data_IF_066069874649
#
_entry.id   IF_066069874649
#
_cell.length_a   1.000
_cell.length_b   1.000
_cell.length_c   1.000
_cell.angle_alpha   90.00
_cell.angle_beta   90.00
_cell.angle_gamma   90.00
#
_symmetry.space_group_name_H-M   'P 1'
#
loop_
_entity.id
_entity.type
_entity.pdbx_description
1 polymer ?
#
# COMPACT_ATOMS: atom_id res chain seq x y z
N UNK A 1 -54.95 -44.26 -46.16
CA UNK A 1 -54.58 -43.20 -44.90
C UNK A 1 -55.89 -43.89 -44.45
N UNK A 2 -55.83 -44.33 -42.95
CA UNK A 2 -54.20 -44.64 -42.55
C UNK A 2 -54.62 -46.13 -41.38
N UNK A 3 -53.76 -47.18 -41.53
CA UNK A 3 -54.10 -48.27 -40.96
C UNK A 3 -54.31 -48.30 -39.25
N UNK A 4 -55.42 -49.06 -38.97
CA UNK A 4 -56.00 -50.27 -38.62
C UNK A 4 -55.25 -50.74 -37.37
N UNK A 5 -55.44 -51.69 -35.88
CA UNK A 5 -56.52 -51.71 -35.70
C UNK A 5 -56.00 -52.07 -34.04
N UNK A 6 -56.65 -51.84 -32.76
CA UNK A 6 -57.24 -52.95 -31.74
C UNK A 6 -56.19 -53.00 -30.98
N UNK A 7 -56.56 -53.11 -29.67
CA UNK A 7 -56.35 -53.06 -28.44
C UNK A 7 -57.01 -55.12 -28.34
N UNK A 8 -56.70 -55.77 -27.20
CA UNK A 8 -57.39 -55.25 -25.66
C UNK A 8 -56.13 -55.95 -23.97
N UNK A 9 -56.67 -55.64 -22.96
CA UNK A 9 -56.41 -55.88 -21.95
C UNK A 9 -55.91 -57.05 -21.19
N UNK A 10 -55.49 -57.61 -20.03
CA UNK A 10 -54.98 -56.91 -18.77
C UNK A 10 -54.36 -57.25 -17.81
N UNK A 11 -54.15 -56.86 -16.55
CA UNK A 11 -53.11 -57.24 -15.24
C UNK A 11 -51.81 -56.97 -14.96
N UNK A 12 -51.13 -56.99 -13.50
CA UNK A 12 -51.43 -55.91 -12.81
C UNK A 12 -50.39 -55.42 -12.16
N UNK A 13 -50.24 -54.21 -11.31
CA UNK A 13 -49.12 -54.02 -10.76
C UNK A 13 -48.51 -54.96 -9.55
N UNK A 14 -47.46 -54.83 -9.54
CA UNK A 14 -46.66 -54.83 -8.10
C UNK A 14 -45.71 -53.73 -7.62
N UNK A 15 -46.43 -52.56 -6.58
CA UNK A 15 -45.47 -52.53 -5.73
C UNK A 15 -44.43 -51.43 -6.05
N UNK A 16 -44.23 -50.20 -5.35
CA UNK A 16 -42.73 -49.29 -6.29
C UNK A 16 -41.84 -49.34 -4.93
N UNK A 17 -40.40 -50.18 -5.54
CA UNK A 17 -39.73 -50.60 -4.58
C UNK A 17 -38.31 -49.80 -4.72
N UNK A 18 -38.45 -48.42 -4.10
CA UNK A 18 -36.94 -47.88 -4.09
C UNK A 18 -36.87 -46.40 -5.00
N UNK A 19 -37.01 -45.46 -4.61
CA UNK A 19 -35.97 -44.67 -5.34
C UNK A 19 -34.61 -44.88 -4.89
N UNK A 20 -34.08 -45.29 -6.27
CA UNK A 20 -32.35 -44.96 -6.58
C UNK A 20 -32.24 -43.80 -7.61
N UNK A 21 -31.83 -42.50 -7.18
CA UNK A 21 -31.48 -41.62 -7.75
C UNK A 21 -30.23 -42.09 -8.36
N UNK A 22 -29.83 -42.03 -9.66
CA UNK A 22 -28.86 -42.16 -10.35
C UNK A 22 -28.01 -41.51 -10.01
N UNK A 23 -26.88 -41.83 -9.56
CA UNK A 23 -25.34 -40.97 -9.62
C UNK A 23 -24.54 -41.98 -10.36
N UNK A 24 -25.24 -41.42 -12.14
CA UNK A 24 -24.12 -42.25 -13.31
C UNK A 24 -23.69 -41.35 -14.35
N UNK A 25 -23.00 -40.32 -13.15
CA UNK A 25 -21.95 -39.23 -13.77
C UNK A 25 -20.53 -39.64 -13.83
N UNK A 26 -20.13 -40.22 -15.11
CA UNK A 26 -19.22 -40.81 -14.86
C UNK A 26 -17.73 -39.33 -14.32
N UNK A 27 -16.74 -39.40 -13.76
CA UNK A 27 -15.78 -38.55 -13.00
C UNK A 27 -15.44 -37.29 -14.15
N UNK A 28 -14.86 -37.88 -15.34
CA UNK A 28 -14.35 -36.66 -16.43
C UNK A 28 -15.77 -35.71 -16.88
N UNK A 29 -16.95 -35.72 -17.52
CA UNK A 29 -17.94 -34.75 -16.77
C UNK A 29 -18.30 -34.30 -15.69
N UNK A 30 -17.49 -34.65 -14.54
CA UNK A 30 -17.48 -33.88 -13.00
C UNK A 30 -16.23 -32.76 -12.91
N UNK A 31 -15.65 -33.19 -13.48
CA UNK A 31 -14.24 -32.77 -13.19
C UNK A 31 -14.18 -31.40 -14.59
N UNK A 32 -14.67 -31.51 -15.24
CA UNK A 32 -15.00 -30.58 -16.46
C UNK A 32 -16.06 -29.68 -15.85
N UNK A 33 -16.78 -29.61 -14.88
CA UNK A 33 -18.07 -28.89 -14.79
C UNK A 33 -17.45 -28.32 -13.42
N UNK A 34 -16.69 -28.55 -12.58
CA UNK A 34 -15.80 -28.00 -11.11
C UNK A 34 -14.82 -26.53 -12.36
N UNK A 35 -14.77 -27.51 -13.21
CA UNK A 35 -13.28 -26.33 -14.13
C UNK A 35 -14.21 -25.43 -14.58
N UNK A 36 -15.75 -25.70 -14.78
CA UNK A 36 -15.89 -24.55 -15.71
C UNK A 36 -16.91 -23.41 -14.41
N UNK A 37 -16.50 -24.17 -13.46
CA UNK A 37 -16.88 -23.14 -12.10
C UNK A 37 -15.80 -22.25 -11.68
N UNK A 38 -14.63 -22.88 -12.19
CA UNK A 38 -13.66 -22.22 -11.38
C UNK A 38 -13.37 -21.06 -12.69
N UNK A 39 -13.92 -20.89 -13.82
CA UNK A 39 -13.63 -20.41 -14.79
C UNK A 39 -14.46 -19.07 -14.84
N UNK A 40 -15.95 -19.36 -13.92
CA UNK A 40 -16.68 -18.89 -13.48
C UNK A 40 -16.69 -18.16 -12.23
N UNK A 41 -15.40 -18.44 -11.59
CA UNK A 41 -14.65 -17.68 -10.45
C UNK A 41 -15.78 -18.06 -8.91
N UNK A 42 -16.36 -19.29 -9.38
CA UNK A 42 -17.63 -20.08 -8.53
C UNK A 42 -16.84 -20.86 -7.34
N UNK A 43 -15.74 -20.55 -7.02
CA UNK A 43 -15.05 -21.49 -5.78
C UNK A 43 -15.76 -22.68 -5.20
N UNK A 44 -16.30 -21.58 -4.60
CA UNK A 44 -17.17 -22.70 -3.22
C UNK A 44 -17.67 -23.67 -4.53
N UNK A 45 -19.13 -23.36 -5.47
CA UNK A 45 -19.64 -24.66 -6.23
C UNK A 45 -18.77 -25.91 -6.85
N UNK A 46 -17.33 -25.17 -7.71
CA UNK A 46 -15.81 -25.70 -7.97
C UNK A 46 -15.55 -27.05 -6.95
N UNK A 47 -14.97 -26.49 -5.84
CA UNK A 47 -14.77 -27.46 -4.66
C UNK A 47 -15.91 -27.94 -3.80
N UNK A 48 -17.15 -28.03 -3.88
CA UNK A 48 -18.25 -29.05 -4.09
C UNK A 48 -18.40 -30.16 -4.36
N UNK A 49 -18.17 -29.54 -5.99
CA UNK A 49 -17.99 -30.69 -7.23
C UNK A 49 -16.57 -31.81 -6.86
N UNK A 50 -15.75 -30.83 -6.33
CA UNK A 50 -14.48 -31.54 -6.32
C UNK A 50 -14.20 -32.96 -4.90
N UNK A 51 -15.00 -32.70 -3.88
CA UNK A 51 -15.21 -33.21 -2.82
C UNK A 51 -16.12 -34.40 -3.42
N UNK A 52 -17.51 -34.10 -4.16
CA UNK A 52 -18.47 -35.28 -4.47
C UNK A 52 -17.64 -36.03 -5.24
N UNK A 53 -16.63 -35.90 -6.51
CA UNK A 53 -15.44 -36.47 -6.75
C UNK A 53 -14.87 -37.59 -6.07
N UNK A 54 -14.22 -37.08 -4.98
CA UNK A 54 -13.40 -37.67 -4.63
C UNK A 54 -13.52 -38.43 -3.65
N UNK A 55 -15.35 -38.07 -3.13
CA UNK A 55 -15.94 -38.92 -2.07
C UNK A 55 -16.18 -40.65 -3.04
N UNK A 56 -16.38 -40.10 -4.47
CA UNK A 56 -17.08 -41.32 -5.22
C UNK A 56 -16.27 -42.14 -5.61
N UNK A 57 -15.25 -41.36 -6.39
CA UNK A 57 -14.11 -42.19 -7.10
C UNK A 57 -12.83 -42.54 -6.24
N UNK A 58 -12.54 -41.82 -5.19
CA UNK A 58 -12.16 -42.13 -3.92
C UNK A 58 -10.52 -41.35 -4.59
N UNK A 59 -9.57 -41.22 -3.76
CA UNK A 59 -8.51 -40.45 -3.98
C UNK A 59 -6.97 -41.66 -4.94
N UNK A 60 -8.13 -41.46 -6.50
CA UNK A 60 -7.22 -41.96 -7.43
C UNK A 60 -5.87 -40.48 -8.17
N UNK A 61 -5.04 -41.61 -7.94
CA UNK A 61 -3.75 -41.04 -8.81
C UNK A 61 -4.37 -39.57 -10.14
N UNK A 62 -5.01 -40.07 -10.80
CA UNK A 62 -4.96 -39.43 -12.29
C UNK A 62 -6.44 -38.48 -11.56
N UNK A 63 -7.07 -38.36 -10.90
CA UNK A 63 -8.12 -37.26 -10.33
C UNK A 63 -7.65 -36.26 -9.37
N UNK A 64 -5.97 -36.70 -8.43
CA UNK A 64 -5.84 -35.24 -7.87
C UNK A 64 -4.89 -35.00 -8.58
N UNK A 65 -4.56 -35.36 -9.84
CA UNK A 65 -3.34 -34.65 -10.85
C UNK A 65 -4.23 -33.37 -11.34
N UNK A 66 -5.54 -34.26 -11.62
CA UNK A 66 -6.55 -33.48 -12.70
C UNK A 66 -6.96 -32.13 -11.55
N UNK A 67 -7.18 -32.62 -10.35
CA UNK A 67 -7.95 -31.34 -9.89
C UNK A 67 -6.66 -30.42 -8.73
N UNK A 68 -5.79 -30.93 -8.60
CA UNK A 68 -3.92 -29.84 -8.30
C UNK A 68 -4.27 -29.22 -9.51
N UNK A 69 -3.79 -29.50 -10.71
CA UNK A 69 -4.05 -28.65 -12.16
C UNK A 69 -5.07 -27.45 -11.90
N UNK A 70 -6.14 -28.18 -12.28
CA UNK A 70 -7.37 -27.33 -12.32
C UNK A 70 -7.35 -25.92 -11.02
N UNK A 71 -7.07 -26.37 -10.20
CA UNK A 71 -6.43 -25.53 -8.90
C UNK A 71 -5.39 -24.32 -9.03
N UNK A 72 -4.65 -25.26 -9.26
CA UNK A 72 -3.27 -24.40 -9.30
C UNK A 72 -3.41 -23.13 -10.61
N UNK A 73 -3.56 -23.79 -11.84
CA UNK A 73 -4.21 -22.69 -12.70
C UNK A 73 -4.71 -21.73 -11.94
N UNK A 74 -5.66 -21.91 -11.77
CA UNK A 74 -6.59 -20.97 -11.29
C UNK A 74 -6.54 -20.26 -10.18
N UNK A 75 -5.18 -20.34 -9.32
CA UNK A 75 -4.70 -19.56 -8.34
C UNK A 75 -5.17 -19.82 -6.81
N UNK A 76 -6.23 -20.99 -6.67
CA UNK A 76 -6.80 -21.46 -5.93
C UNK A 76 -6.07 -22.48 -4.72
N UNK A 77 -4.91 -21.85 -4.51
CA UNK A 77 -3.39 -22.37 -3.68
C UNK A 77 -4.05 -23.05 -2.33
N UNK A 78 -4.51 -22.31 -1.91
CA UNK A 78 -4.89 -22.74 -0.57
C UNK A 78 -6.08 -23.84 -0.42
N UNK A 79 -7.26 -23.78 -1.33
CA UNK A 79 -8.28 -24.26 -1.46
C UNK A 79 -7.62 -26.41 -2.05
N UNK A 80 -6.68 -25.88 -3.28
CA UNK A 80 -5.45 -27.19 -3.70
C UNK A 80 -4.91 -27.56 -2.35
N UNK A 81 -4.13 -26.96 -1.48
CA UNK A 81 -3.27 -27.36 -0.18
C UNK A 81 -4.64 -28.34 0.49
N UNK A 82 -5.71 -27.77 1.39
CA UNK A 82 -6.66 -28.23 2.01
C UNK A 82 -7.47 -29.48 1.33
N UNK A 83 -7.80 -29.89 0.08
CA UNK A 83 -8.13 -30.81 -0.27
C UNK A 83 -7.20 -31.53 -0.50
N UNK A 84 -5.52 -31.71 -1.13
CA UNK A 84 -5.40 -32.76 -1.52
C UNK A 84 -3.94 -32.96 -0.13
N UNK A 85 -3.57 -32.19 0.41
CA UNK A 85 -2.71 -32.79 1.28
C UNK A 85 -2.82 -33.40 2.62
N UNK A 86 -4.32 -34.05 2.79
CA UNK A 86 -4.63 -34.77 3.51
C UNK A 86 -4.74 -36.30 2.98
N UNK A 87 -5.17 -36.06 1.64
CA UNK A 87 -5.08 -37.46 0.49
C UNK A 87 -4.03 -37.80 -0.26
N UNK A 88 -2.82 -37.03 -0.07
CA UNK A 88 -1.85 -37.15 -1.09
C UNK A 88 -0.90 -38.50 -0.45
N UNK A 89 -0.39 -39.46 -1.11
CA UNK A 89 0.68 -40.30 -0.35
C UNK A 89 1.29 -40.49 -2.13
N UNK A 90 2.46 -40.05 -2.01
CA UNK A 90 3.70 -39.97 -2.84
C UNK A 90 4.05 -41.53 -3.90
N UNK A 91 3.58 -42.66 -2.84
CA UNK A 91 4.30 -44.34 -3.63
C UNK A 91 2.63 -44.24 -4.21
N UNK A 92 1.56 -43.94 -3.48
CA UNK A 92 0.35 -44.27 -4.43
C UNK A 92 -0.10 -43.75 -5.54
N UNK A 93 0.12 -42.45 -5.57
CA UNK A 93 -0.15 -40.93 -5.95
C UNK A 93 0.74 -41.05 -7.49
N UNK A 94 1.96 -40.69 -7.23
CA UNK A 94 3.16 -40.67 -7.89
C UNK A 94 3.05 -39.08 -8.04
N UNK A 95 4.38 -38.58 -8.72
CA UNK A 95 5.41 -36.95 -8.33
C UNK A 95 4.14 -36.38 -8.93
N UNK A 96 3.28 -36.12 -9.99
CA UNK A 96 2.77 -34.80 -10.38
C UNK A 96 1.60 -34.24 -9.42
N UNK A 97 1.09 -35.05 -9.00
CA UNK A 97 0.20 -34.50 -7.60
C UNK A 97 0.90 -33.69 -6.30
N UNK A 98 1.94 -34.48 -6.36
CA UNK A 98 3.39 -33.72 -5.63
C UNK A 98 3.87 -32.83 -5.75
N UNK A 99 4.17 -32.29 -7.11
CA UNK A 99 4.60 -31.27 -7.55
C UNK A 99 4.10 -30.06 -7.46
N UNK A 100 2.54 -30.18 -7.76
CA UNK A 100 1.73 -29.30 -8.12
C UNK A 100 0.99 -28.90 -5.94
N UNK A 101 1.18 -29.96 -5.56
CA UNK A 101 1.00 -29.58 -3.88
C UNK A 101 2.46 -29.04 -3.16
N UNK A 102 3.56 -28.87 -3.83
CA UNK A 102 4.94 -28.55 -3.36
C UNK A 102 4.65 -27.31 -3.96
N UNK A 103 4.31 -26.81 -5.16
CA UNK A 103 4.58 -25.68 -5.60
C UNK A 103 3.38 -24.95 -4.95
N UNK A 104 2.13 -25.02 -4.18
CA UNK A 104 1.37 -24.55 -3.60
C UNK A 104 2.12 -24.49 -1.86
N UNK A 105 2.71 -25.09 -1.96
CA UNK A 105 3.60 -25.11 -0.49
C UNK A 105 4.77 -23.95 -0.36
N UNK A 106 5.51 -24.07 -1.51
CA UNK A 106 6.09 -22.57 -1.95
C UNK A 106 5.60 -21.46 -1.83
N UNK A 107 4.30 -21.50 -2.84
CA UNK A 107 3.69 -19.56 -2.82
C UNK A 107 3.50 -19.48 -1.46
N UNK A 108 2.70 -20.31 -0.73
CA UNK A 108 2.03 -20.02 0.37
C UNK A 108 3.37 -19.72 1.86
N UNK A 109 4.58 -20.36 1.51
CA UNK A 109 5.61 -20.03 1.88
C UNK A 109 5.58 -21.14 3.44
N UNK A 110 4.87 -22.20 3.44
CA UNK A 110 5.14 -23.47 4.05
C UNK A 110 5.96 -24.25 4.02
N UNK A 111 7.16 -23.83 4.52
CA UNK A 111 8.54 -24.39 4.03
C UNK A 111 8.78 -25.43 4.71
N UNK A 112 8.19 -26.12 6.12
CA UNK A 112 8.41 -27.55 6.96
C UNK A 112 7.29 -28.51 5.76
N UNK A 113 5.92 -28.09 6.19
CA UNK A 113 5.24 -29.23 4.62
C UNK A 113 6.18 -29.00 2.97
N UNK A 114 6.49 -28.28 2.56
CA UNK A 114 7.05 -28.35 1.52
C UNK A 114 8.69 -29.28 1.50
N UNK A 115 9.36 -28.78 2.49
CA UNK A 115 10.50 -30.06 2.72
C UNK A 115 10.35 -31.88 3.09
N UNK A 116 9.32 -31.52 3.79
CA UNK A 116 9.00 -33.21 3.80
C UNK A 116 8.42 -33.60 2.54
N UNK A 117 7.23 -32.79 1.92
CA UNK A 117 6.72 -33.36 0.55
C UNK A 117 7.89 -33.67 -0.64
N UNK A 118 8.96 -32.51 -0.77
CA UNK A 118 10.50 -32.58 -1.44
C UNK A 118 10.61 -34.30 -1.02
N UNK A 119 11.07 -34.50 0.32
CA UNK A 119 11.89 -35.58 0.45
C UNK A 119 11.06 -37.01 0.10
N UNK A 120 9.41 -36.73 0.48
CA UNK A 120 9.07 -38.28 -0.07
C UNK A 120 8.84 -38.23 -1.77
N UNK A 121 9.20 -36.60 -2.45
CA UNK A 121 9.56 -36.84 -4.32
C UNK A 121 10.33 -37.51 -4.55
N UNK A 122 11.85 -37.34 -3.48
CA UNK A 122 13.14 -37.83 -3.94
C UNK A 122 13.28 -39.32 -3.11
N UNK A 123 12.67 -40.02 -2.59
CA UNK A 123 12.63 -41.10 -2.11
C UNK A 123 11.68 -42.16 -3.12
N UNK A 124 10.89 -41.25 -4.42
CA UNK A 124 10.67 -41.93 -5.05
C UNK A 124 11.62 -42.66 -6.03
N UNK A 125 12.96 -42.14 -5.87
CA UNK A 125 13.78 -42.26 -7.06
C UNK A 125 13.50 -42.22 -8.24
N UNK A 126 13.60 -41.10 -9.00
CA UNK A 126 13.15 -41.13 -10.16
C UNK A 126 13.95 -40.06 -10.96
N UNK A 127 14.77 -40.86 -11.63
CA UNK A 127 16.26 -39.97 -12.26
C UNK A 127 15.72 -39.11 -13.17
N UNK A 128 14.50 -39.02 -13.60
CA UNK A 128 13.61 -38.07 -14.84
C UNK A 128 13.31 -36.54 -13.61
N UNK A 129 13.11 -36.92 -13.06
CA UNK A 129 12.42 -35.51 -12.02
C UNK A 129 13.71 -35.26 -11.10
N UNK A 130 15.04 -35.68 -10.86
CA UNK A 130 15.85 -35.16 -9.84
C UNK A 130 16.41 -33.99 -10.18
N UNK A 131 16.59 -33.20 -11.22
CA UNK A 131 17.41 -32.08 -11.75
C UNK A 131 15.94 -31.21 -11.39
N UNK A 132 14.65 -31.59 -11.74
CA UNK A 132 13.91 -30.66 -10.96
C UNK A 132 13.50 -30.35 -9.99
N UNK A 133 13.38 -31.45 -8.91
CA UNK A 133 13.69 -31.55 -7.38
C UNK A 133 14.90 -30.74 -6.39
N UNK A 134 15.93 -31.03 -7.26
CA UNK A 134 17.14 -30.16 -7.29
C UNK A 134 16.61 -28.45 -7.03
N UNK A 135 16.13 -28.45 -8.08
CA UNK A 135 15.35 -27.04 -8.58
C UNK A 135 14.40 -26.30 -7.34
N UNK A 136 13.48 -27.09 -6.55
CA UNK A 136 12.63 -27.12 -5.83
C UNK A 136 13.18 -26.76 -4.22
N UNK A 137 14.57 -28.19 -4.31
CA UNK A 137 15.25 -27.16 -2.80
C UNK A 137 15.96 -26.54 -2.94
N UNK A 138 16.97 -25.86 -3.55
CA UNK A 138 17.15 -24.31 -4.02
C UNK A 138 16.50 -23.47 -3.36
N UNK A 139 14.97 -23.93 -3.89
CA UNK A 139 13.90 -22.46 -3.84
C UNK A 139 13.62 -22.73 -2.35
N UNK A 140 13.55 -24.01 -1.78
CA UNK A 140 13.01 -23.79 -0.67
C UNK A 140 14.44 -23.71 0.53
N UNK A 141 15.66 -23.79 0.20
CA UNK A 141 16.63 -23.55 0.91
C UNK A 141 16.79 -21.61 0.93
N UNK A 142 16.30 -20.99 -0.22
CA UNK A 142 16.01 -20.01 -0.49
C UNK A 142 15.32 -19.13 0.68
N UNK A 143 14.27 -19.98 1.06
CA UNK A 143 13.07 -19.64 1.82
C UNK A 143 13.63 -19.74 3.44
N UNK A 144 14.22 -20.95 3.22
CA UNK A 144 15.10 -21.11 4.28
C UNK A 144 15.84 -20.23 5.50
N UNK A 145 16.94 -19.44 4.21
CA UNK A 145 17.41 -18.41 5.05
C UNK A 145 16.90 -17.35 4.89
N UNK A 146 15.94 -16.98 4.27
CA UNK A 146 14.69 -15.66 4.51
C UNK A 146 14.37 -15.62 5.43
N UNK A 147 14.11 -17.18 5.96
CA UNK A 147 13.01 -17.82 7.42
C UNK A 147 14.07 -17.31 8.42
N UNK A 148 15.02 -18.19 8.46
CA UNK A 148 16.27 -18.31 9.32
C UNK A 148 16.91 -16.73 9.51
N UNK A 149 16.92 -15.83 8.48
CA UNK A 149 17.46 -14.48 8.98
C UNK A 149 16.06 -13.92 9.73
N UNK A 150 15.09 -14.05 9.37
CA UNK A 150 13.96 -13.85 9.89
C UNK A 150 13.78 -14.25 11.44
N UNK A 151 14.12 -15.13 11.88
CA UNK A 151 14.34 -16.15 13.33
C UNK A 151 15.31 -15.81 14.09
N UNK A 152 16.37 -15.16 13.38
CA UNK A 152 16.88 -15.13 14.42
C UNK A 152 17.51 -13.65 14.72
N UNK A 153 16.42 -12.58 14.99
CA UNK A 153 15.11 -11.85 15.51
C UNK A 153 14.84 -12.34 16.53
N UNK A 154 15.35 -11.70 17.76
CA UNK A 154 14.77 -12.38 19.37
C UNK A 154 13.18 -12.24 18.71
N UNK A 155 12.63 -13.26 19.66
CA UNK A 155 11.22 -13.78 20.02
C UNK A 155 10.48 -12.44 19.79
N UNK A 156 9.61 -12.09 18.85
CA UNK A 156 8.71 -11.03 18.55
C UNK A 156 8.55 -10.61 19.75
N UNK A 157 8.72 -9.47 20.20
CA UNK A 157 8.41 -8.63 20.63
C UNK A 157 6.98 -8.03 19.79
N UNK A 158 6.14 -7.82 20.64
CA UNK A 158 4.77 -7.69 19.37
C UNK A 158 5.16 -6.77 18.36
N UNK A 159 4.67 -7.40 17.13
CA UNK A 159 4.84 -6.96 16.19
C UNK A 159 4.35 -5.29 16.18
N UNK A 160 4.70 -4.23 15.91
CA UNK A 160 4.05 -2.83 16.59
C UNK A 160 3.03 -2.80 15.26
N UNK A 161 2.19 -2.51 16.08
CA UNK A 161 1.01 -1.97 15.02
C UNK A 161 1.50 -1.02 14.34
N UNK A 162 0.99 -0.58 13.34
CA UNK A 162 1.51 0.50 12.40
C UNK A 162 0.04 1.24 12.34
N UNK A 163 -0.14 2.49 12.56
CA UNK A 163 -1.22 3.27 12.45
C UNK A 163 -1.10 4.48 11.10
N UNK A 164 -2.50 4.92 10.50
CA UNK A 164 -2.07 5.82 9.51
C UNK A 164 -2.63 7.06 10.17
N UNK A 165 -1.48 7.73 10.19
CA UNK A 165 -1.99 9.30 10.60
C UNK A 165 -2.65 10.48 9.47
N UNK A 166 -3.49 10.81 9.06
CA UNK A 166 -4.14 11.52 8.11
C UNK A 166 -4.28 13.02 8.51
N UNK A 167 -3.31 13.85 7.57
CA UNK A 167 -3.31 15.13 7.71
C UNK A 167 -3.91 15.52 6.34
N UNK A 168 -5.02 16.41 6.97
CA UNK A 168 -6.17 17.48 6.52
C UNK A 168 -6.14 18.24 6.01
N UNK A 169 -5.19 19.00 6.26
CA UNK A 169 -5.09 20.41 6.60
C UNK A 169 -3.24 20.49 5.91
N UNK A 170 -2.66 21.49 5.25
CA UNK A 170 -0.77 21.77 5.10
C UNK A 170 -0.51 21.77 6.34
N UNK A 171 0.28 20.99 6.12
CA UNK A 171 1.01 20.73 7.79
C UNK A 171 1.45 21.72 8.30
N UNK A 172 1.86 23.26 7.43
CA UNK A 172 2.46 24.54 7.67
C UNK A 172 1.19 24.84 8.42
N UNK A 173 0.29 25.07 7.89
CA UNK A 173 -0.81 25.72 9.12
C UNK A 173 -1.34 25.15 10.64
N UNK A 174 -1.04 23.96 10.75
CA UNK A 174 -1.35 23.88 12.09
C UNK A 174 -0.90 24.14 13.67
N UNK A 175 -1.62 25.01 14.21
CA UNK A 175 -0.60 26.11 15.09
C UNK A 175 -0.70 27.98 14.31
N UNK A 176 -1.19 27.41 13.06
CA UNK A 176 -1.97 29.20 12.97
C UNK A 176 -2.83 29.11 12.99
N UNK A 177 -3.90 27.83 12.87
CA UNK A 177 -5.53 27.96 12.87
C UNK A 177 -6.32 28.61 13.33
N UNK A 178 -5.74 29.43 14.80
CA UNK A 178 -6.59 30.78 15.07
C UNK A 178 -5.72 31.62 14.91
N UNK A 179 -4.43 31.95 14.88
CA UNK A 179 -3.97 33.39 14.65
C UNK A 179 -4.23 33.72 12.95
N UNK A 180 -4.46 33.03 12.15
CA UNK A 180 -4.95 33.28 10.63
C UNK A 180 -6.00 32.14 10.08
N UNK A 181 -6.95 32.36 10.39
CA UNK A 181 -7.91 31.17 9.94
C UNK A 181 -7.99 31.29 8.27
N UNK A 182 -8.35 32.65 7.94
CA UNK A 182 -8.15 33.15 6.43
C UNK A 182 -7.06 32.53 5.76
N UNK A 183 -6.16 32.40 6.24
CA UNK A 183 -4.83 31.70 4.99
C UNK A 183 -5.19 30.63 4.48
N UNK A 184 -6.40 29.41 5.01
CA UNK A 184 -7.02 28.75 4.23
C UNK A 184 -8.14 28.73 3.92
N UNK A 185 -7.91 28.43 2.25
CA UNK A 185 -8.93 28.71 1.84
C UNK A 185 -10.24 28.33 1.77
N UNK A 186 -11.85 28.93 1.91
CA UNK A 186 -12.85 28.15 2.08
C UNK A 186 -13.45 27.77 0.17
N UNK A 187 -13.83 26.21 0.57
CA UNK A 187 -14.10 25.85 -0.71
C UNK A 187 -15.12 25.33 -0.78
N UNK A 188 -16.20 25.78 -1.98
CA UNK A 188 -17.72 25.08 -2.24
C UNK A 188 -17.88 24.36 -3.34
N UNK A 189 -19.00 23.97 -3.12
CA UNK A 189 -19.43 22.74 -3.90
C UNK A 189 -18.53 21.57 -3.98
N UNK A 190 -18.67 20.98 -4.88
CA UNK A 190 -18.13 19.28 -5.10
C UNK A 190 -17.04 18.98 -5.33
N UNK A 191 -16.25 18.26 -4.53
CA UNK A 191 -14.81 18.24 -4.28
C UNK A 191 -14.53 16.91 -4.80
N UNK A 192 -13.20 16.87 -5.26
CA UNK A 192 -12.50 15.19 -5.25
C UNK A 192 -11.83 15.01 -4.07
N UNK A 193 -12.19 13.32 -3.70
CA UNK A 193 -11.47 13.75 -1.85
C UNK A 193 -9.96 12.73 -2.83
N UNK A 194 -8.98 13.01 -2.30
CA UNK A 194 -7.97 12.51 -2.44
C UNK A 194 -6.60 12.45 -1.51
N UNK A 195 -6.29 11.26 -1.05
CA UNK A 195 -5.41 11.10 -0.10
C UNK A 195 -3.95 10.70 -0.96
N UNK A 196 -2.72 11.48 -0.36
CA UNK A 196 -1.26 11.03 -0.45
C UNK A 196 -0.85 10.22 0.47
N UNK A 197 -0.42 9.09 -0.47
CA UNK A 197 -0.21 8.32 1.06
C UNK A 197 1.77 8.36 1.16
N UNK A 198 2.29 7.86 2.33
CA UNK A 198 3.43 8.07 2.36
C UNK A 198 4.40 7.16 1.18
N UNK A 199 5.48 7.68 0.65
CA UNK A 199 6.12 6.58 -0.21
C UNK A 199 6.87 5.59 0.74
N UNK A 200 6.18 4.65 -0.57
CA UNK A 200 7.38 3.07 0.03
C UNK A 200 8.53 3.38 -0.02
N UNK A 201 9.64 2.67 0.61
CA UNK A 201 10.98 2.48 -0.14
C UNK A 201 11.57 0.83 -0.12
N UNK A 202 11.18 0.42 -1.30
CA UNK A 202 11.36 -0.74 -1.43
C UNK A 202 13.42 -0.92 -1.47
N UNK A 203 13.58 -2.15 -1.30
CA UNK A 203 14.87 -2.32 -1.35
C UNK A 203 15.58 -1.77 0.08
N UNK A 204 14.86 -1.33 0.72
CA UNK A 204 15.34 -0.86 2.19
C UNK A 204 15.69 -1.92 3.70
N UNK A 205 16.88 -2.50 3.35
CA UNK A 205 17.08 -2.64 4.45
C UNK A 205 17.58 -2.91 6.10
N UNK A 206 16.61 -3.09 6.61
CA UNK A 206 16.85 -2.95 8.38
C UNK A 206 15.75 -1.67 8.51
N UNK A 207 14.35 -1.72 7.66
CA UNK A 207 13.61 -0.95 7.90
C UNK A 207 12.77 -0.47 9.17
N UNK A 208 12.58 -1.37 9.72
CA UNK A 208 12.34 -1.25 11.44
C UNK A 208 13.28 -0.54 12.38
N UNK A 209 14.13 -1.08 12.20
CA UNK A 209 15.89 -0.37 12.76
C UNK A 209 16.01 0.99 12.82
N UNK A 210 15.93 1.31 11.56
CA UNK A 210 16.18 2.72 10.69
C UNK A 210 14.52 3.61 10.96
N UNK A 211 13.59 2.89 11.05
CA UNK A 211 12.32 3.77 11.71
C UNK A 211 12.30 3.88 13.31
N UNK A 212 13.11 3.40 13.95
CA UNK A 212 13.54 3.44 15.55
C UNK A 212 14.74 4.80 15.86
N UNK A 213 14.82 4.80 14.90
CA UNK A 213 16.10 6.35 15.18
C UNK A 213 15.66 7.92 14.24
N UNK A 214 15.87 8.67 14.82
CA UNK A 214 15.57 9.75 14.21
C UNK A 214 15.46 9.88 12.70
N UNK A 215 14.95 10.47 12.51
CA UNK A 215 14.92 10.45 10.92
C UNK A 215 16.05 10.68 10.12
N UNK A 216 15.88 10.26 9.02
CA UNK A 216 17.12 10.53 8.25
C UNK A 216 16.39 11.04 7.01
N UNK A 217 17.48 11.94 5.73
CA UNK A 217 16.69 12.57 5.04
C UNK A 217 16.32 11.53 3.82
N UNK A 218 16.29 10.62 3.67
CA UNK A 218 15.22 9.54 2.41
C UNK A 218 13.96 9.49 3.57
N UNK A 219 13.90 9.00 4.29
CA UNK A 219 13.24 8.74 5.30
C UNK A 219 12.21 9.62 5.21
N UNK A 220 12.85 10.93 5.72
CA UNK A 220 11.68 12.27 5.53
C UNK A 220 11.41 12.55 4.57
N UNK A 221 11.99 12.59 3.24
CA UNK A 221 11.35 12.71 1.69
C UNK A 221 10.16 11.87 2.05
N UNK A 222 10.52 10.49 2.17
CA UNK A 222 9.12 9.36 1.60
C UNK A 222 7.88 10.30 2.36
N UNK A 223 7.88 11.15 3.18
CA UNK A 223 6.65 12.06 4.07
C UNK A 223 6.67 12.76 3.65
N UNK A 224 7.46 13.86 2.72
CA UNK A 224 7.80 15.36 2.79
C UNK A 224 7.25 15.08 1.40
N UNK A 225 7.26 13.97 0.54
CA UNK A 225 6.68 14.46 -0.91
C UNK A 225 5.45 14.73 -1.55
N UNK A 226 5.04 13.38 -0.60
CA UNK A 226 3.35 13.54 -0.06
C UNK A 226 2.38 14.91 0.16
N UNK A 227 3.21 14.96 1.23
CA UNK A 227 3.00 16.19 2.05
C UNK A 227 2.65 17.51 1.11
N UNK A 228 3.99 17.55 0.14
CA UNK A 228 4.01 18.68 -0.67
C UNK A 228 3.17 18.77 -1.69
N UNK A 229 2.88 17.04 -2.11
CA UNK A 229 1.59 17.13 -3.36
C UNK A 229 0.37 17.22 -2.74
N UNK A 230 -0.16 17.27 -1.12
CA UNK A 230 -1.10 17.38 -1.05
C UNK A 230 -1.29 19.17 -0.47
N UNK A 231 -0.57 19.77 0.10
CA UNK A 231 -0.71 20.98 -0.09
C UNK A 231 -0.58 21.73 -0.97
N UNK A 232 -0.31 21.35 -2.20
CA UNK A 232 0.07 21.97 -3.59
C UNK A 232 -2.04 21.64 -3.90
N UNK A 233 -2.72 20.75 -3.80
CA UNK A 233 -3.84 19.98 -3.87
C UNK A 233 -5.03 20.70 -3.42
N UNK A 234 -4.26 21.03 -1.63
CA UNK A 234 -5.21 21.96 -0.97
C UNK A 234 -5.34 22.87 -1.47
N UNK A 235 -4.16 23.53 -2.58
CA UNK A 235 -4.59 24.46 -3.12
C UNK A 235 -5.47 24.95 -4.20
N UNK A 236 -5.80 24.09 -4.71
CA UNK A 236 -6.55 23.57 -5.89
C UNK A 236 -8.48 24.15 -5.38
N UNK A 237 -9.22 24.44 -6.66
CA UNK A 237 -10.23 24.69 -6.55
C UNK A 237 -11.37 23.41 -6.06
N UNK A 238 -10.34 22.01 -6.87
CA UNK A 238 -11.65 20.72 -6.93
C UNK A 238 -11.13 19.25 -5.83
N UNK A 239 -10.75 20.29 -4.94
CA UNK A 239 -9.80 19.01 -4.18
C UNK A 239 -9.71 19.08 -2.38
N UNK A 240 -10.04 17.99 -1.58
CA UNK A 240 -10.00 18.15 -0.76
C UNK A 240 -9.15 16.85 -0.65
N UNK A 241 -7.64 16.91 0.20
CA UNK A 241 -6.60 16.69 0.44
C UNK A 241 -6.18 16.36 1.98
N UNK A 242 -6.00 15.18 1.72
CA UNK A 242 -5.46 14.01 3.01
C UNK A 242 -3.96 13.84 2.57
N UNK A 243 -3.08 14.21 3.45
CA UNK A 243 -1.58 13.26 3.26
C UNK A 243 -1.29 12.17 4.42
N UNK A 244 -1.59 10.93 4.13
CA UNK A 244 -1.71 9.85 4.88
C UNK A 244 -0.17 9.42 5.36
N UNK A 245 -0.08 9.50 6.57
CA UNK A 245 1.92 8.73 7.19
C UNK A 245 1.64 8.17 8.47
N UNK A 246 2.65 7.02 8.08
CA UNK A 246 2.63 6.08 8.70
C UNK A 246 3.31 6.14 10.08
N UNK A 247 2.38 5.64 11.27
CA UNK A 247 2.97 5.91 12.25
C UNK A 247 3.16 4.50 13.68
N UNK A 248 4.10 4.11 14.34
CA UNK A 248 4.53 3.35 14.67
C UNK A 248 3.53 3.02 16.30
N UNK A 249 2.82 2.52 17.06
CA UNK A 249 2.51 2.29 18.25
C UNK A 249 3.70 2.53 19.36
N UNK A 250 4.98 1.98 18.83
CA UNK A 250 5.93 2.51 19.57
C UNK A 250 6.20 3.95 19.56
N UNK A 251 5.69 4.34 19.14
CA UNK A 251 5.58 6.42 18.85
C UNK A 251 6.85 6.69 17.90
N UNK A 252 7.30 6.28 17.04
CA UNK A 252 8.07 6.12 15.82
C UNK A 252 7.34 6.30 14.64
N UNK A 253 7.68 6.77 13.39
CA UNK A 253 7.19 7.10 11.83
C UNK A 253 7.66 5.37 11.63
N UNK A 254 6.56 4.94 10.63
CA UNK A 254 6.72 3.40 10.43
C UNK A 254 7.47 3.58 8.66
N UNK A 255 8.02 2.75 8.31
CA UNK A 255 9.20 2.58 7.15
C UNK A 255 8.34 1.59 6.42
N UNK A 256 8.43 1.51 5.20
CA UNK A 256 7.32 1.17 4.00
C UNK A 256 8.20 0.63 3.14
N UNK A 257 8.54 -0.73 3.24
CA UNK A 257 9.86 -1.25 2.94
C UNK A 257 9.36 -2.50 1.06
N UNK A 258 7.57 -2.17 1.48
CA UNK A 258 6.86 -2.40 0.16
C UNK A 258 6.09 -1.83 -0.30
N UNK A 259 6.20 -2.21 -1.84
CA UNK A 259 4.88 -0.71 -2.84
C UNK A 259 3.06 -1.35 -1.80
N UNK A 260 3.06 -0.24 -1.99
CA UNK A 260 1.37 -0.03 -1.33
C UNK A 260 0.43 -1.13 -2.67
N UNK A 261 -0.22 -1.84 -2.24
CA UNK A 261 -1.09 -2.91 -3.05
C UNK A 261 -2.57 -1.97 -2.95
N UNK A 262 -3.56 -2.81 -3.79
CA UNK A 262 -4.76 -2.17 -3.69
C UNK A 262 -5.44 -2.37 -2.42
N UNK A 263 -5.51 -3.59 -1.74
CA UNK A 263 -5.61 -4.05 -0.49
C UNK A 263 -5.23 -2.65 0.79
N UNK A 264 -4.01 -2.16 0.63
CA UNK A 264 -3.74 -1.00 1.68
C UNK A 264 -4.42 0.26 1.37
N UNK A 265 -4.97 0.28 0.07
CA UNK A 265 -5.67 1.27 -0.68
C UNK A 265 -6.95 0.93 0.18
N UNK A 266 -7.53 0.44 -0.06
CA UNK A 266 -8.89 -0.11 0.53
C UNK A 266 -9.11 0.54 2.19
N UNK A 267 -7.94 -0.49 2.70
CA UNK A 267 -7.82 0.22 4.29
C UNK A 267 -7.30 1.62 4.41
N UNK A 268 -6.63 2.31 3.85
CA UNK A 268 -6.88 4.01 3.94
C UNK A 268 -8.28 4.32 3.34
N UNK A 269 -8.89 4.20 2.34
CA UNK A 269 -10.06 4.62 2.13
C UNK A 269 -11.08 4.42 3.14
N UNK A 270 -11.29 3.25 3.70
CA UNK A 270 -12.14 2.62 4.86
C UNK A 270 -12.15 3.27 6.34
N UNK A 271 -10.58 4.23 6.66
CA UNK A 271 -10.36 4.87 7.42
C UNK A 271 -10.46 6.17 7.84
N UNK A 272 -10.88 6.73 6.41
CA UNK A 272 -11.08 8.38 6.06
C UNK A 272 -12.87 8.43 5.98
N UNK A 273 -13.61 9.21 6.98
CA UNK A 273 -14.85 9.35 7.06
C UNK A 273 -15.25 10.11 5.73
N UNK A 274 -16.49 9.40 4.99
CA UNK A 274 -16.55 9.63 3.86
C UNK A 274 -16.39 9.43 2.70
N UNK A 275 -15.38 8.40 2.75
CA UNK A 275 -14.75 8.31 1.82
C UNK A 275 -13.72 8.62 0.56
N UNK A 276 -12.96 8.37 -0.29
CA UNK A 276 -12.16 8.77 -0.96
C UNK A 276 -12.31 8.63 -2.63
N UNK A 277 -11.97 9.59 -3.55
CA UNK A 277 -12.07 9.29 -5.04
C UNK A 277 -11.24 9.06 -5.32
N UNK A 278 -10.06 9.23 -4.89
CA UNK A 278 -8.74 8.94 -5.26
C UNK A 278 -7.74 9.41 -4.42
N UNK A 279 -6.58 7.34 -4.47
CA UNK A 279 -5.62 7.67 -3.79
C UNK A 279 -4.32 7.90 -4.71
N UNK A 280 -2.75 8.57 -4.39
CA UNK A 280 -2.04 8.49 -4.84
C UNK A 280 -1.02 8.02 -3.77
N UNK A 281 -0.11 7.35 -4.22
CA UNK A 281 1.15 6.11 -3.52
C UNK A 281 1.88 6.67 -4.38
N UNK A 282 3.04 6.44 -4.12
CA UNK A 282 4.44 6.30 -3.87
C UNK A 282 5.41 5.54 -3.36
N UNK A 283 6.41 5.51 -4.56
CA UNK A 283 7.68 4.70 -4.60
C UNK A 283 8.66 5.16 -4.86
N UNK A 284 9.36 5.44 -3.40
CA UNK A 284 10.90 6.38 -3.62
C UNK A 284 12.20 5.28 -3.15
N UNK A 285 12.92 5.57 -4.48
CA UNK A 285 14.54 4.46 -4.66
C UNK A 285 15.41 5.55 -4.34
N UNK A 286 16.70 5.29 -4.21
CA UNK A 286 17.69 6.00 -4.11
C UNK A 286 18.94 5.20 -4.40
N UNK A 287 19.83 5.56 -5.38
CA UNK A 287 20.68 4.39 -5.61
C UNK A 287 22.22 5.56 -5.96
N UNK A 288 23.05 5.82 -5.11
CA UNK A 288 24.13 6.90 -5.20
C UNK A 288 24.02 8.14 -5.58
N UNK A 289 22.92 8.42 -4.73
CA UNK A 289 22.27 10.03 -4.90
C UNK A 289 21.60 9.90 -6.18
N UNK A 290 21.48 8.98 -6.67
CA UNK A 290 20.00 8.94 -8.53
C UNK A 290 18.96 8.33 -7.41
N UNK A 291 17.97 9.36 -7.55
CA UNK A 291 17.06 8.86 -7.34
C UNK A 291 15.61 9.05 -8.14
N UNK A 292 14.75 8.19 -7.93
CA UNK A 292 13.39 7.64 -8.74
C UNK A 292 12.34 7.83 -8.05
N UNK A 293 11.21 8.57 -8.41
CA UNK A 293 10.02 8.69 -7.61
C UNK A 293 8.91 8.31 -8.94
N UNK A 294 8.53 7.23 -8.37
CA UNK A 294 7.18 6.77 -9.11
C UNK A 294 5.72 6.80 -8.39
N UNK A 295 4.86 7.90 -8.92
CA UNK A 295 3.68 7.79 -8.47
C UNK A 295 2.35 7.20 -9.04
N UNK A 296 1.85 6.41 -8.40
CA UNK A 296 0.20 5.87 -9.17
C UNK A 296 -0.80 6.60 -8.55
N UNK A 297 -1.46 6.59 -9.34
CA UNK A 297 -3.04 7.25 -9.03
C UNK A 297 -4.25 6.08 -9.49
N UNK A 298 -4.76 6.12 -7.81
CA UNK A 298 -5.78 5.24 -7.56
C UNK A 298 -6.90 5.57 -7.79
N UNK A 299 -8.00 5.20 -8.52
CA UNK A 299 -9.23 4.74 -8.67
C UNK A 299 -10.13 4.14 -7.98
N UNK A 300 -10.58 4.74 -6.38
CA UNK A 300 -10.69 4.11 -5.19
C UNK A 300 -12.22 3.37 -5.59
N UNK A 301 -13.45 3.93 -6.30
CA UNK A 301 -14.60 3.07 -6.69
C UNK A 301 -14.09 2.13 -7.26
N UNK A 302 -13.29 1.51 -7.93
CA UNK A 302 -13.01 0.39 -8.55
C UNK A 302 -11.79 -0.35 -8.01
N UNK A 303 -10.83 0.58 -7.27
CA UNK A 303 -9.64 -0.25 -6.60
C UNK A 303 -8.73 -0.20 -7.82
N UNK A 304 -8.47 0.42 -8.89
CA UNK A 304 -8.17 0.15 -10.24
C UNK A 304 -6.76 1.66 -10.05
N UNK A 305 -5.78 0.66 -10.77
CA UNK A 305 -4.89 2.18 -11.03
C UNK A 305 -4.98 2.89 -12.41
N UNK A 306 -5.03 3.75 -12.41
CA UNK A 306 -5.28 4.98 -13.51
C UNK A 306 -4.08 5.23 -14.19
N UNK A 307 -3.15 5.31 -13.71
CA UNK A 307 -1.89 5.97 -13.75
C UNK A 307 -0.62 5.82 -13.43
N UNK A 308 0.29 5.46 -13.97
CA UNK A 308 1.99 6.44 -13.20
C UNK A 308 2.37 6.74 -13.69
N UNK A 309 3.21 7.50 -12.93
CA UNK A 309 3.83 8.49 -13.35
C UNK A 309 5.56 8.63 -12.91
N UNK A 310 6.65 8.78 -13.30
CA UNK A 310 7.89 8.50 -12.94
C UNK A 310 8.87 9.88 -12.79
N UNK A 311 9.36 10.29 -12.16
CA UNK A 311 11.00 11.18 -12.35
C UNK A 311 11.98 10.53 -11.98
N UNK A 312 12.97 10.95 -12.23
CA UNK A 312 14.20 10.86 -12.16
C UNK A 312 15.51 11.77 -11.82
N UNK A 313 16.17 11.79 -10.63
CA UNK A 313 16.70 12.95 -10.63
C UNK A 313 18.14 12.73 -9.63
N UNK A 314 19.08 13.63 -9.99
CA UNK A 314 20.31 13.90 -9.30
C UNK A 314 20.13 15.04 -8.03
N UNK A 315 21.03 15.36 -7.05
CA UNK A 315 20.72 16.19 -6.16
C UNK A 315 21.50 17.64 -7.23
N UNK A 316 21.82 17.95 -8.04
CA UNK A 316 22.19 19.17 -9.05
C UNK A 316 20.88 19.29 -10.27
N UNK A 317 19.90 18.77 -10.25
CA UNK A 317 18.68 18.97 -11.22
C UNK A 317 17.28 18.54 -10.62
N UNK A 318 17.43 18.27 -8.97
CA UNK A 318 16.26 17.65 -8.31
C UNK A 318 15.21 18.87 -8.27
N UNK A 319 15.46 20.22 -8.30
CA UNK A 319 14.35 21.19 -8.54
C UNK A 319 13.38 21.14 -9.70
N UNK A 320 14.45 21.44 -10.55
CA UNK A 320 14.14 21.27 -12.07
C UNK A 320 13.04 20.31 -12.58
N UNK A 321 13.54 18.50 -12.22
CA UNK A 321 12.89 17.69 -12.63
C UNK A 321 10.97 17.34 -11.47
N UNK A 322 11.83 17.62 -10.35
CA UNK A 322 10.40 17.35 -9.47
C UNK A 322 9.27 18.61 -10.18
N UNK A 323 9.95 20.15 -10.23
CA UNK A 323 8.65 21.25 -10.54
C UNK A 323 8.33 20.46 -11.90
N UNK A 324 8.88 19.81 -12.80
CA UNK A 324 8.24 19.62 -14.30
C UNK A 324 7.11 18.31 -13.72
N UNK A 325 7.89 17.31 -12.90
CA UNK A 325 7.20 16.08 -12.04
C UNK A 325 5.96 16.28 -11.99
N UNK A 326 5.73 17.94 -10.94
CA UNK A 326 4.29 18.32 -10.14
C UNK A 326 3.72 18.89 -10.81
N UNK A 327 3.96 19.69 -12.67
CA UNK A 327 3.38 20.03 -13.54
C UNK A 327 2.47 19.31 -14.24
N UNK A 328 3.24 18.30 -14.40
CA UNK A 328 2.37 17.15 -15.02
C UNK A 328 1.24 15.77 -14.09
N UNK A 329 1.55 15.92 -13.20
CA UNK A 329 0.64 16.01 -12.10
C UNK A 329 -0.20 16.40 -11.90
N UNK A 330 -0.02 17.61 -11.42
CA UNK A 330 -1.68 18.68 -11.90
C UNK A 330 -2.27 19.06 -12.91
N UNK A 331 -1.76 18.66 -13.99
CA UNK A 331 -2.39 18.79 -15.05
C UNK A 331 -2.95 17.93 -15.68
N UNK A 332 -2.71 16.47 -15.36
CA UNK A 332 -3.50 15.00 -15.55
C UNK A 332 -4.45 15.39 -14.51
N UNK A 333 -4.14 15.69 -13.40
CA UNK A 333 -5.37 15.83 -12.32
C UNK A 333 -6.32 17.23 -12.68
N UNK A 334 -6.30 17.75 -13.82
CA UNK A 334 -7.02 18.82 -13.84
C UNK A 334 -7.49 20.01 -12.67
N UNK A 335 -5.89 19.95 -12.10
CA UNK A 335 -5.62 21.18 -11.09
C UNK A 335 -5.77 22.19 -11.60
N UNK A 336 -6.83 23.15 -10.90
CA UNK A 336 -6.96 25.16 -11.01
C UNK A 336 -6.64 25.56 -9.96
N UNK A 337 -6.35 26.61 -10.02
CA UNK A 337 -5.89 27.77 -8.43
C UNK A 337 -7.35 28.04 -8.22
N UNK A 338 -7.48 28.54 -7.13
CA UNK A 338 -8.76 28.95 -6.09
C UNK A 338 -8.48 30.33 -6.89
N UNK A 339 -9.48 31.19 -6.80
CA UNK A 339 -9.51 32.79 -6.95
C UNK A 339 -9.17 33.12 -6.27
N UNK A 340 -9.01 34.52 -6.81
CA UNK A 340 -7.81 35.56 -6.29
C UNK A 340 -8.73 35.95 -4.84
N UNK A 341 -8.06 36.04 -3.80
CA UNK A 341 -8.83 36.48 -2.52
C UNK A 341 -9.07 35.76 -1.65
N UNK A 342 -8.87 33.92 -2.46
CA UNK A 342 -9.85 32.95 -1.48
C UNK A 342 -8.87 32.15 -0.24
N UNK A 343 -8.22 32.52 0.13
CA UNK A 343 -6.90 32.24 1.09
C UNK A 343 -5.54 32.68 0.57
N UNK A 344 -4.58 31.67 1.13
CA UNK A 344 -3.14 32.07 0.17
C UNK A 344 -3.27 31.58 -1.03
N UNK A 345 -2.98 32.56 -1.84
CA UNK A 345 -2.57 31.97 -3.08
C UNK A 345 -1.22 31.14 -3.22
N UNK A 346 -1.38 30.11 -4.34
CA UNK A 346 -0.46 29.14 -4.63
C UNK A 346 0.94 29.50 -5.41
N UNK A 347 2.09 29.44 -5.07
CA UNK A 347 3.19 29.78 -5.67
C UNK A 347 3.68 28.55 -5.66
N UNK A 348 4.44 27.79 -6.74
CA UNK A 348 5.15 26.96 -7.03
C UNK A 348 6.46 26.90 -6.33
N UNK A 349 7.09 26.47 -5.42
CA UNK A 349 8.05 26.44 -4.66
C UNK A 349 9.01 26.18 -5.77
N UNK A 350 10.42 27.38 -5.62
CA UNK A 350 11.70 27.12 -6.63
C UNK A 350 12.64 26.02 -5.98
N UNK A 351 12.86 25.37 -5.51
CA UNK A 351 13.41 25.12 -4.44
C UNK A 351 12.59 24.19 -3.60
N UNK A 352 12.21 22.98 -4.56
CA UNK A 352 10.68 21.85 -4.12
C UNK A 352 11.56 21.02 -3.38
N UNK A 353 12.72 20.19 -3.32
CA UNK A 353 13.28 19.67 -2.75
C UNK A 353 13.39 19.64 -1.45
N UNK A 354 14.25 21.05 -1.13
CA UNK A 354 14.44 21.52 0.13
C UNK A 354 12.52 22.23 0.72
N UNK A 355 11.82 22.16 -0.08
CA UNK A 355 10.18 22.38 0.63
C UNK A 355 9.96 21.14 0.98
N UNK A 356 10.05 20.11 0.19
CA UNK A 356 9.72 18.69 0.84
C UNK A 356 10.21 18.25 1.99
N UNK A 357 11.74 18.79 2.14
CA UNK A 357 12.31 17.98 3.52
C UNK A 357 11.95 18.89 4.77
N UNK A 358 11.70 20.17 4.66
CA UNK A 358 10.94 21.27 4.99
C UNK A 358 9.40 20.57 5.88
N UNK A 359 8.85 20.09 4.71
CA UNK A 359 7.47 19.74 5.09
C UNK A 359 7.21 18.65 6.12
N UNK A 360 8.78 17.70 5.89
CA UNK A 360 8.82 16.66 6.33
C UNK A 360 9.13 16.62 7.88
N UNK A 361 10.23 18.09 8.25
CA UNK A 361 10.61 18.15 9.34
C UNK A 361 9.27 18.74 9.81
N UNK A 362 8.47 19.63 9.80
CA UNK A 362 7.29 20.60 10.30
C UNK A 362 6.43 18.98 10.74
N UNK A 363 6.38 18.45 9.10
CA UNK A 363 5.36 16.84 10.35
C UNK A 363 6.05 16.49 11.91
N UNK A 364 7.27 16.57 11.49
CA UNK A 364 8.01 16.21 12.50
C UNK A 364 7.70 16.54 14.12
N UNK A 365 7.91 18.09 13.95
CA UNK A 365 7.79 18.85 14.63
C UNK A 365 5.96 19.00 15.28
N UNK A 366 5.48 18.81 14.58
CA UNK A 366 3.60 18.64 14.61
C UNK A 366 3.59 17.37 15.49
N UNK A 367 3.83 16.43 15.05
CA UNK A 367 3.66 14.83 15.83
C UNK A 367 4.80 14.70 17.22
N UNK A 368 5.37 15.28 16.85
CA UNK A 368 6.34 15.39 18.55
C UNK A 368 5.31 16.13 19.69
N UNK A 369 5.00 17.17 18.98
CA UNK A 369 3.60 17.91 19.88
C UNK A 369 2.15 17.33 20.44
N UNK A 370 1.90 16.40 19.23
CA UNK A 370 0.73 15.56 19.72
C UNK A 370 1.30 14.51 20.44
N UNK A 371 2.23 13.91 21.14
CA UNK A 371 2.99 12.84 21.35
C UNK A 371 2.62 11.51 21.06
N UNK A 372 2.69 11.86 19.72
CA UNK A 372 2.75 10.74 18.69
C UNK A 372 4.04 9.82 18.17
N UNK A 373 4.90 10.94 18.41
CA UNK A 373 6.65 10.54 18.05
C UNK A 373 6.96 11.05 19.54
N UNK A 374 8.05 9.93 20.04
CA UNK A 374 8.56 9.64 21.21
C UNK A 374 9.79 11.08 21.21
N UNK A 375 10.17 11.66 22.60
CA UNK A 375 11.07 13.17 22.28
C UNK A 375 12.35 12.82 21.31
N UNK A 376 13.27 11.55 21.34
CA UNK A 376 14.13 11.05 20.51
C UNK A 376 13.86 11.52 19.34
N UNK A 377 12.89 10.98 18.52
CA UNK A 377 12.43 11.11 17.40
C UNK A 377 12.31 12.69 16.44
N UNK A 378 12.48 13.78 17.55
CA UNK A 378 11.92 14.71 17.43
C UNK A 378 12.97 15.26 17.42
N UNK A 379 13.64 16.50 16.18
CA UNK A 379 14.77 17.08 15.99
C UNK A 379 14.81 18.46 16.85
N UNK A 380 15.92 18.95 17.47
CA UNK A 380 15.69 20.51 18.08
C UNK A 380 15.77 22.01 17.30
N UNK A 381 16.31 21.58 16.25
CA UNK A 381 15.92 22.69 15.36
C UNK A 381 15.46 23.25 14.25
N UNK A 382 15.52 23.71 13.79
CA UNK A 382 14.23 24.82 12.20
C UNK A 382 15.34 24.99 11.94
N UNK A 383 16.49 23.99 11.80
CA UNK A 383 17.50 24.39 9.96
C UNK A 383 17.18 24.08 8.74
N UNK A 384 16.26 22.89 8.61
CA UNK A 384 15.49 22.69 7.19
C UNK A 384 14.27 23.36 6.67
N UNK A 385 13.62 23.89 7.71
CA UNK A 385 12.87 25.16 7.59
C UNK A 385 13.31 26.36 7.38
N UNK A 386 14.36 27.11 7.96
CA UNK A 386 15.19 28.18 7.19
C UNK A 386 15.90 27.91 6.33
N UNK A 387 16.44 26.95 5.72
CA UNK A 387 17.01 26.30 4.60
C UNK A 387 15.60 26.60 3.21
N UNK A 388 14.84 25.96 3.67
CA UNK A 388 13.56 26.25 2.71
C UNK A 388 12.91 27.13 2.48
N UNK A 389 12.85 28.07 3.62
CA UNK A 389 12.81 29.74 3.59
C UNK A 389 12.96 30.70 2.77
N UNK A 390 14.42 30.24 3.00
CA UNK A 390 15.37 30.65 2.08
C UNK A 390 15.56 30.76 0.89
N UNK A 391 15.74 29.48 0.23
CA UNK A 391 15.50 29.12 -0.92
C UNK A 391 14.26 29.14 -1.87
N UNK A 392 13.31 29.50 -1.15
CA UNK A 392 12.05 29.67 -1.71
C UNK A 392 11.62 31.15 -0.64
N UNK A 393 12.24 32.35 -1.44
CA UNK A 393 11.78 33.89 -0.90
C UNK A 393 10.08 34.04 -1.24
N UNK A 394 10.00 33.55 -2.45
CA UNK A 394 8.61 34.06 -3.00
C UNK A 394 7.80 33.06 -2.47
N UNK A 395 7.93 32.44 -2.04
CA UNK A 395 7.10 31.28 -1.57
C UNK A 395 6.61 31.22 -0.26
N UNK A 396 4.94 31.88 0.20
CA UNK A 396 4.87 32.72 1.31
C UNK A 396 4.49 31.18 2.21
N UNK A 397 3.92 30.13 2.10
CA UNK A 397 3.91 28.38 2.27
C UNK A 397 5.27 28.28 3.27
N UNK A 398 6.71 28.68 2.79
CA UNK A 398 7.75 28.19 3.05
C UNK A 398 8.19 28.83 4.23
N UNK A 399 7.45 29.70 4.66
CA UNK A 399 8.18 31.25 5.41
C UNK A 399 7.00 30.56 6.42
N UNK A 400 5.81 30.22 5.54
CA UNK A 400 5.05 29.96 7.64
C UNK A 400 5.20 28.83 7.66
N UNK A 401 5.28 27.57 7.23
CA UNK A 401 6.11 26.40 8.10
C UNK A 401 7.26 27.15 8.74
N UNK A 402 8.25 28.01 8.39
CA UNK A 402 9.08 27.96 9.53
C UNK A 402 8.45 29.12 10.65
N UNK A 403 7.39 29.45 10.21
CA UNK A 403 6.89 30.47 11.93
C UNK A 403 6.47 29.74 12.43
N UNK A 404 5.83 28.73 11.74
CA UNK A 404 4.81 27.77 12.85
C UNK A 404 5.32 27.19 13.26
N UNK A 405 6.25 26.39 13.22
CA UNK A 405 7.72 25.56 13.83
C UNK A 405 8.47 26.80 15.16
N UNK A 406 8.24 27.76 15.23
CA UNK A 406 9.02 28.90 15.87
C UNK A 406 8.18 28.98 16.92
N UNK A 407 6.66 29.10 16.40
CA UNK A 407 5.21 29.11 17.43
C UNK A 407 5.16 27.87 18.49
N UNK A 408 5.51 27.63 18.04
CA UNK A 408 5.21 25.61 18.43
C UNK A 408 6.21 25.56 19.53
N UNK A 409 7.57 25.81 18.98
CA UNK A 409 8.91 25.52 20.11
C UNK A 409 8.29 26.75 21.21
N UNK A 410 8.26 28.01 20.62
CA UNK A 410 7.84 29.15 21.80
C UNK A 410 6.73 28.58 23.06
N UNK A 411 5.74 27.87 22.14
CA UNK A 411 4.36 27.46 23.09
C UNK A 411 4.91 26.17 24.20
N UNK A 412 6.13 25.33 23.57
CA UNK A 412 7.05 23.87 24.49
C UNK A 412 7.86 24.52 25.31
N UNK A 413 8.34 26.01 25.25
CA UNK A 413 8.83 26.38 26.13
C UNK A 413 10.42 26.31 25.73
N UNK A 414 10.72 25.94 24.27
CA UNK A 414 11.93 25.26 23.58
C UNK A 414 12.76 26.53 22.69
N UNK A 415 13.89 26.69 22.90
CA UNK A 415 14.75 27.65 22.71
C UNK A 415 14.57 27.99 20.91
N UNK A 416 14.09 28.92 20.67
CA UNK A 416 14.49 28.43 18.87
C UNK A 416 15.67 29.34 18.27
N UNK A 417 16.05 29.15 17.32
CA UNK A 417 17.49 29.21 16.38
C UNK A 417 17.00 30.48 16.45
N UNK A 418 18.41 31.15 16.38
CA UNK A 418 18.69 33.03 16.75
C UNK A 418 18.29 33.31 15.01
N UNK A 419 19.00 32.70 14.00
CA UNK A 419 18.69 33.07 12.47
C UNK A 419 17.68 32.82 12.02
N UNK A 420 17.00 31.48 12.75
CA UNK A 420 15.73 31.47 11.90
C UNK A 420 14.49 32.12 12.77
N UNK A 421 14.63 32.96 13.91
CA UNK A 421 14.08 33.83 14.65
C UNK A 421 14.06 34.95 13.32
N UNK A 422 15.32 35.57 13.14
CA UNK A 422 15.73 36.48 12.77
C UNK A 422 14.68 36.55 11.29
N UNK A 423 15.05 35.66 10.83
CA UNK A 423 14.50 35.43 9.21
C UNK A 423 13.24 35.53 9.52
N UNK A 424 12.07 34.87 9.94
CA UNK A 424 10.88 34.82 10.04
C UNK A 424 10.34 36.28 10.52
N UNK A 425 10.72 37.04 11.67
CA UNK A 425 10.67 38.21 11.70
C UNK A 425 10.89 39.25 10.82
N UNK A 426 11.82 39.35 10.08
CA UNK A 426 12.52 39.95 9.02
C UNK A 426 11.26 39.79 8.23
N UNK A 427 10.87 38.57 7.67
CA UNK A 427 9.97 37.91 6.46
C UNK A 427 8.52 38.75 6.65
N UNK A 428 7.86 38.95 7.94
CA UNK A 428 6.45 39.05 8.64
C UNK A 428 6.73 40.55 8.97
N UNK A 429 7.70 41.43 8.78
CA UNK A 429 7.81 42.67 8.52
C UNK A 429 7.91 42.99 7.27
N UNK A 430 7.77 42.06 6.28
CA UNK A 430 7.75 42.51 4.68
C UNK A 430 6.94 42.77 3.70
N UNK A 431 7.06 43.72 2.99
CA UNK A 431 5.87 43.62 1.77
C UNK A 431 4.69 42.27 1.68
N UNK A 432 5.80 41.26 1.73
CA UNK A 432 5.24 40.01 1.10
C UNK A 432 4.63 39.03 2.02
N UNK A 433 5.06 39.41 2.86
CA UNK A 433 4.20 39.14 4.63
C UNK A 433 2.57 39.53 4.23
N UNK A 434 2.76 41.11 4.02
CA UNK A 434 1.47 41.82 4.19
C UNK A 434 0.81 41.52 2.95
N UNK A 435 1.48 41.11 1.94
CA UNK A 435 0.52 40.63 0.79
C UNK A 435 -0.12 39.17 0.58
N UNK A 436 0.66 38.34 1.73
CA UNK A 436 0.48 37.17 2.00
C UNK A 436 -0.95 36.92 3.79
N UNK A 437 -1.30 38.42 3.72
CA UNK A 437 -2.07 38.99 4.99
C UNK A 437 -1.70 37.60 5.94
N UNK A 438 -0.42 37.95 6.19
CA UNK A 438 0.23 36.81 7.44
C UNK A 438 1.03 38.13 8.52
N UNK A 439 1.15 38.95 8.20
CA UNK A 439 2.17 40.19 8.71
C UNK A 439 1.51 40.19 10.14
N UNK A 440 0.43 40.08 10.53
CA UNK A 440 -0.14 40.17 12.16
C UNK A 440 0.52 39.19 12.50
N UNK A 441 0.85 38.08 12.01
CA UNK A 441 1.75 36.89 13.15
C UNK A 441 2.67 37.36 13.75
N UNK A 442 3.69 38.42 13.39
CA UNK A 442 5.04 39.19 14.24
C UNK A 442 4.42 39.66 15.35
N UNK A 443 3.05 39.68 16.28
CA UNK A 443 2.98 39.96 17.18
C UNK A 443 2.78 38.79 18.09
N UNK A 444 2.94 37.59 17.65
CA UNK A 444 2.82 36.01 18.22
C UNK A 444 4.13 35.62 18.55
N UNK A 445 5.23 35.74 17.36
CA UNK A 445 6.23 35.50 17.55
C UNK A 445 7.02 36.08 18.25
N UNK A 446 6.93 36.97 18.37
CA UNK A 446 7.52 38.23 19.57
C UNK A 446 6.85 37.68 21.25
#
# INVERSE_FOLDING_TARGET
>A
MGFFDRKPADQPEPAPAGEKTGTSGGVLPQLAAAREKLKAKDVPAAMAIYEAVLTGAGDRADVLVTISGDLGTAGNVNELIELLAPRYDAQRHGAAAGINLLQAYLVTRNTDAAQHLLDLLFELRRPELESRLVGFSNALAELFVSDTEAANTALPAEVPKVGLVSISKPIWFYGLEALAPHLLPRKEGKRRRVAFAQCALPGLEDAATRAAQPEDSLGRLSRGLPLWFADTFAAGAGYDTIAAVAVSDRKHYALFPLEWVAENVRQLNDSVEGGLDYVVTGVLRNRNDDFELSLRIWEVKKYRELKLFTARWTPSNADEELGKFQEIIRTYMEWSALPAGNGLAYTVPVAPLAYAHALGAELTLFLGEKDTLAPEQVPAGTDLLLQAAQANPAAARAQLALVAALLRLKAQGRPADAAAYQHASAWLASPAAQAADAAALIMKLA
#
